data_IF_337460065676
#
_entry.id   IF_337460065676
#
_cell.length_a   1.000
_cell.length_b   1.000
_cell.length_c   1.000
_cell.angle_alpha   90.00
_cell.angle_beta   90.00
_cell.angle_gamma   90.00
#
_symmetry.space_group_name_H-M   'P 1'
#
loop_
_entity.id
_entity.type
_entity.pdbx_description
1 polymer ?
#
# COMPACT_ATOMS: atom_id res chain seq x y z
N UNK A 1 -17.91 12.16 8.34
CA UNK A 1 -17.19 12.08 7.80
C UNK A 1 -15.92 11.16 8.07
N UNK A 2 -16.50 9.83 7.26
CA UNK A 2 -15.38 8.58 7.31
C UNK A 2 -15.53 7.59 6.34
N UNK A 3 -15.55 8.26 5.29
CA UNK A 3 -15.66 7.15 3.58
C UNK A 3 -14.02 6.33 3.57
N UNK A 4 -13.02 6.98 3.87
CA UNK A 4 -11.73 6.54 3.40
C UNK A 4 -10.80 6.04 4.27
N UNK A 5 -10.47 4.75 3.96
CA UNK A 5 -9.13 4.43 4.92
C UNK A 5 -8.02 4.72 4.43
N UNK A 6 -7.63 5.21 5.77
CA UNK A 6 -5.90 5.58 5.74
C UNK A 6 -5.07 5.04 5.52
N UNK A 7 -3.61 5.28 5.09
CA UNK A 7 -2.87 4.25 4.67
C UNK A 7 -2.08 3.44 6.15
N UNK A 8 -2.20 4.36 7.27
CA UNK A 8 -1.43 3.97 8.51
C UNK A 8 -2.43 3.01 9.00
N UNK A 9 -4.15 2.99 8.92
CA UNK A 9 -4.49 2.16 9.25
C UNK A 9 -4.56 1.20 8.40
N UNK A 10 -4.77 0.58 6.56
CA UNK A 10 -4.28 0.10 6.08
C UNK A 10 -3.20 -1.42 6.33
N UNK A 11 -2.18 -0.17 6.61
CA UNK A 11 -0.85 -0.70 7.12
C UNK A 11 -0.99 -1.59 7.96
N UNK A 12 -1.59 -1.61 9.30
CA UNK A 12 -1.38 -2.26 10.52
C UNK A 12 -3.02 -3.26 10.11
N UNK A 13 -4.03 -3.34 9.23
CA UNK A 13 -4.78 -3.94 8.98
C UNK A 13 -3.90 -5.60 7.88
N UNK A 14 -3.10 -4.96 7.41
CA UNK A 14 -2.27 -5.76 6.60
C UNK A 14 -1.18 -6.36 6.89
N UNK A 15 -1.18 -5.96 8.60
CA UNK A 15 0.61 -6.32 9.33
C UNK A 15 1.64 -5.79 8.39
N UNK A 16 1.78 -4.65 7.88
CA UNK A 16 2.94 -4.30 6.59
C UNK A 16 3.26 -2.98 7.68
N UNK A 17 4.50 -1.88 7.28
CA UNK A 17 4.50 -1.06 7.24
C UNK A 17 4.32 0.26 6.65
N UNK A 18 3.71 1.24 6.97
CA UNK A 18 3.17 2.98 6.59
C UNK A 18 4.53 2.84 4.68
N UNK A 19 5.83 2.79 5.30
CA UNK A 19 6.70 2.72 4.26
C UNK A 19 6.45 1.83 2.99
N UNK A 20 5.85 1.04 3.32
CA UNK A 20 5.53 -0.93 2.61
C UNK A 20 4.35 -0.40 1.59
N UNK A 21 3.28 0.32 1.88
CA UNK A 21 2.21 0.74 1.74
C UNK A 21 2.74 1.88 0.77
N UNK A 22 3.40 2.67 1.45
CA UNK A 22 3.75 4.05 0.30
C UNK A 22 4.19 3.60 -1.09
N UNK A 23 5.56 2.63 -0.53
CA UNK A 23 6.26 1.93 -1.93
C UNK A 23 5.05 1.23 -2.93
N UNK A 24 4.58 0.35 -2.12
CA UNK A 24 3.37 -0.03 -3.42
C UNK A 24 2.61 0.84 -3.89
N UNK A 25 1.22 1.47 -3.29
CA UNK A 25 1.12 2.66 -4.14
C UNK A 25 1.73 3.27 -5.55
N UNK A 26 3.21 3.81 -4.92
CA UNK A 26 3.81 4.38 -5.82
C UNK A 26 4.42 3.58 -7.11
N UNK A 27 4.29 2.38 -6.82
CA UNK A 27 4.52 1.11 -8.14
C UNK A 27 3.27 0.81 -8.92
N UNK A 28 2.15 1.57 -8.10
CA UNK A 28 0.72 1.34 -8.67
C UNK A 28 0.45 2.85 -9.27
N UNK A 29 1.50 3.69 -9.08
CA UNK A 29 1.35 5.21 -10.17
C UNK A 29 0.54 6.04 -8.97
N UNK A 30 -0.07 5.74 -7.91
CA UNK A 30 -0.89 6.40 -7.47
C UNK A 30 0.02 7.32 -5.99
N UNK A 31 -0.01 8.26 -5.92
CA UNK A 31 1.15 8.90 -4.87
C UNK A 31 0.44 9.71 -3.80
N UNK A 32 0.81 8.93 -3.04
CA UNK A 32 0.39 9.41 -1.68
C UNK A 32 1.23 10.47 -0.70
N UNK A 33 0.49 11.93 -0.02
CA UNK A 33 1.95 12.78 0.85
C UNK A 33 2.06 12.05 1.73
N UNK A 34 1.60 10.82 2.65
CA UNK A 34 1.95 10.56 3.93
C UNK A 34 1.21 9.44 4.42
N UNK A 35 1.40 8.55 5.54
CA UNK A 35 0.48 7.36 5.75
C UNK A 35 -0.53 7.98 6.67
N UNK A 36 -0.96 9.62 6.74
CA UNK A 36 -2.25 10.12 6.99
C UNK A 36 -3.01 10.20 6.15
N UNK A 37 -2.34 10.33 5.15
CA UNK A 37 -3.49 10.46 3.75
C UNK A 37 -4.13 9.57 3.68
N UNK A 38 -5.35 9.71 2.74
CA UNK A 38 -6.61 8.70 2.50
C UNK A 38 -6.44 8.73 1.31
N UNK A 39 -6.62 7.26 1.00
CA UNK A 39 -6.60 6.57 -0.14
C UNK A 39 -8.08 6.25 -0.55
N UNK A 40 -8.24 6.32 -1.93
CA UNK A 40 -9.71 5.61 -2.47
C UNK A 40 -10.26 4.72 -2.40
N UNK A 41 -10.94 4.04 -2.23
CA UNK A 41 -11.88 2.47 -2.25
C UNK A 41 -10.85 1.44 -3.13
N UNK A 42 -11.31 2.01 -4.56
CA UNK A 42 -10.27 0.91 -6.07
C UNK A 42 -9.04 0.82 -5.36
N UNK A 43 -8.54 1.99 -4.60
CA UNK A 43 -6.85 1.98 -4.16
C UNK A 43 -6.68 0.99 -3.26
N UNK A 44 -7.40 1.47 -2.20
CA UNK A 44 -7.18 0.41 -0.81
C UNK A 44 -7.95 -0.50 -0.91
N UNK A 45 -8.64 -1.27 -2.37
CA UNK A 45 -8.81 -2.77 -2.55
C UNK A 45 -7.68 -3.44 -3.01
N UNK A 46 -6.56 -2.36 -4.67
CA UNK A 46 -5.76 -3.05 -5.02
C UNK A 46 -4.70 -3.47 -4.10
N UNK A 47 -4.36 -2.71 -3.10
CA UNK A 47 -3.44 -2.80 -2.00
C UNK A 47 -3.89 -4.02 -1.39
N UNK A 48 -4.83 -4.13 -0.91
CA UNK A 48 -5.25 -5.18 -0.09
C UNK A 48 -5.28 -6.52 -0.83
N UNK A 49 -5.48 -6.86 -2.14
CA UNK A 49 -5.34 -7.93 -2.97
C UNK A 49 -3.90 -8.26 -3.53
N UNK A 50 -3.07 -6.89 -3.51
CA UNK A 50 -1.72 -7.29 -3.81
C UNK A 50 -1.00 -8.03 -2.31
N UNK A 51 -1.93 -7.53 -1.20
CA UNK A 51 -0.98 -8.51 0.49
C UNK A 51 -1.55 -9.18 0.91
N UNK A 52 -3.05 -9.26 0.56
CA UNK A 52 -3.84 -10.17 1.59
C UNK A 52 -4.23 -11.38 0.71
N UNK A 53 -4.14 -11.60 -1.16
CA UNK A 53 -4.36 -12.24 -2.16
C UNK A 53 -3.40 -13.02 -2.18
N UNK A 54 -2.58 -13.87 -1.65
CA UNK A 54 -1.76 -15.03 -2.02
C UNK A 54 -0.50 -13.64 -2.75
N UNK A 55 0.51 -14.23 -1.55
CA UNK A 55 2.27 -14.32 -2.22
C UNK A 55 2.52 -12.58 -2.68
N UNK A 56 2.95 -11.60 -2.23
CA UNK A 56 3.99 -10.72 -3.26
C UNK A 56 4.56 -11.43 -4.07
N UNK A 57 4.40 -10.81 -4.94
CA UNK A 57 5.43 -11.44 -6.75
C UNK A 57 6.60 -11.00 -5.89
N UNK A 58 7.39 -11.28 -6.33
CA UNK A 58 8.86 -11.04 -6.05
C UNK A 58 8.81 -10.45 -7.21
N UNK A 59 9.41 -8.88 -7.16
CA UNK A 59 9.71 -8.43 -7.76
C UNK A 59 10.97 -7.22 -7.54
N UNK A 60 12.33 -8.34 -7.47
CA UNK A 60 13.59 -7.75 -7.11
C UNK A 60 14.08 -6.38 -7.12
N UNK A 61 14.42 -5.65 -6.60
CA UNK A 61 15.61 -4.75 -6.94
C UNK A 61 16.35 -4.90 -5.90
N UNK A 62 17.20 -5.78 -5.74
CA UNK A 62 18.37 -6.17 -5.63
C UNK A 62 18.93 -5.37 -7.22
N UNK A 63 19.73 -4.38 -6.96
CA UNK A 63 20.95 -4.00 -7.86
C UNK A 63 21.51 -3.50 -6.90
N UNK A 64 22.73 -4.09 -5.99
CA UNK A 64 23.75 -4.62 -6.86
C UNK A 64 24.93 -4.08 -7.51
N UNK A 65 25.87 -3.25 -7.07
CA UNK A 65 27.13 -1.93 -7.54
C UNK A 65 27.55 -0.83 -6.38
#
# INVERSE_FOLDING_TARGET
MAGKARVHELAKELGVTSKEVLARLSEQGEFVKSASSTVEAPVARRLRESFGGGKPAAGKVKADG
#
